data_IF_762597366193
#
_entry.id   IF_762597366193
#
_cell.length_a   1.000
_cell.length_b   1.000
_cell.length_c   1.000
_cell.angle_alpha   90.00
_cell.angle_beta   90.00
_cell.angle_gamma   90.00
#
_symmetry.space_group_name_H-M   'P 1'
#
loop_
_entity.id
_entity.type
_entity.pdbx_description
1 polymer ?
#
# COMPACT_ATOMS: atom_id res chain seq x y z
N UNK A 1 -31.06 -21.48 -13.79
CA UNK A 1 -31.11 -23.03 -13.26
C UNK A 1 -30.48 -22.65 -11.76
N UNK A 2 -31.15 -23.11 -10.58
CA UNK A 2 -31.01 -22.80 -9.20
C UNK A 2 -30.57 -24.48 -9.21
N UNK A 3 -29.21 -24.47 -8.09
CA UNK A 3 -28.53 -26.02 -7.96
C UNK A 3 -28.37 -25.72 -6.23
N UNK A 4 -29.80 -26.19 -5.40
CA UNK A 4 -29.49 -26.46 -4.29
C UNK A 4 -28.58 -27.75 -3.91
N UNK A 5 -27.76 -27.54 -3.30
CA UNK A 5 -26.89 -28.70 -2.82
C UNK A 5 -27.39 -28.69 -0.66
N UNK A 6 -27.23 -29.81 -0.53
CA UNK A 6 -27.91 -29.89 0.91
C UNK A 6 -26.96 -30.36 2.19
N UNK A 7 -27.71 -30.18 2.92
CA UNK A 7 -26.98 -30.29 4.11
C UNK A 7 -26.81 -31.41 4.80
N UNK A 8 -25.78 -31.98 5.65
CA UNK A 8 -25.41 -32.46 6.25
C UNK A 8 -24.03 -32.41 7.27
N UNK A 9 -24.01 -32.88 8.97
CA UNK A 9 -23.04 -32.70 9.46
C UNK A 9 -22.44 -31.83 10.60
N UNK A 10 -23.09 -32.13 11.65
CA UNK A 10 -22.98 -31.35 13.50
C UNK A 10 -21.26 -32.39 13.34
N UNK A 11 -20.49 -31.28 13.79
CA UNK A 11 -19.50 -31.94 14.36
C UNK A 11 -19.17 -31.20 15.34
N UNK A 12 -19.49 -31.50 16.77
CA UNK A 12 -18.93 -30.67 17.75
C UNK A 12 -17.42 -30.55 18.02
N UNK A 13 -17.20 -29.72 17.63
CA UNK A 13 -15.72 -29.17 17.72
C UNK A 13 -15.78 -28.14 19.00
N UNK A 14 -15.25 -29.14 20.25
CA UNK A 14 -14.25 -27.37 21.25
C UNK A 14 -13.39 -27.18 21.19
N UNK A 15 -13.57 -26.32 20.90
CA UNK A 15 -12.38 -25.39 20.41
C UNK A 15 -11.90 -25.16 21.84
N UNK A 16 -10.95 -25.37 21.98
CA UNK A 16 -9.81 -24.54 23.00
C UNK A 16 -9.70 -23.38 22.55
N UNK A 17 -10.00 -22.63 22.60
CA UNK A 17 -9.70 -21.19 22.79
C UNK A 17 -8.49 -21.33 22.98
N UNK A 18 -7.15 -21.20 22.53
CA UNK A 18 -5.67 -20.95 22.51
C UNK A 18 -5.42 -19.36 23.01
N UNK A 19 -5.83 -18.84 23.60
CA UNK A 19 -5.31 -17.62 24.09
C UNK A 19 -4.07 -17.13 23.13
N UNK A 20 -3.88 -17.09 21.91
CA UNK A 20 -2.90 -16.10 21.01
C UNK A 20 -2.61 -15.05 22.53
N UNK A 21 -1.19 -14.49 23.18
CA UNK A 21 -0.94 -13.49 23.51
C UNK A 21 -0.70 -12.56 22.45
N UNK A 22 -1.91 -11.78 22.39
CA UNK A 22 -2.12 -10.66 21.95
C UNK A 22 -0.75 -9.58 22.42
N UNK A 23 0.06 -9.85 22.34
CA UNK A 23 1.78 -9.27 22.55
C UNK A 23 1.89 -8.36 21.08
N UNK A 24 1.14 -7.76 20.93
CA UNK A 24 1.70 -6.16 19.57
C UNK A 24 2.82 -6.07 20.90
N UNK A 25 3.77 -6.98 20.38
CA UNK A 25 5.40 -6.05 20.51
C UNK A 25 5.49 -5.51 20.35
N UNK A 26 5.37 -4.25 21.32
CA UNK A 26 5.89 -3.41 21.41
C UNK A 26 7.54 -2.86 21.37
N UNK A 27 8.14 -3.94 20.51
CA UNK A 27 9.74 -4.14 19.93
C UNK A 27 10.14 -2.49 20.26
N UNK A 28 11.22 -2.39 21.02
CA UNK A 28 12.04 -1.20 21.18
C UNK A 28 12.82 -1.00 20.13
N UNK A 29 12.85 -0.18 19.74
CA UNK A 29 13.86 0.27 18.66
C UNK A 29 15.42 0.21 18.94
N UNK A 30 16.58 -0.45 18.64
CA UNK A 30 17.20 -0.40 18.85
C UNK A 30 17.74 0.99 18.32
N UNK A 31 19.04 2.14 18.93
CA UNK A 31 19.56 3.23 18.68
C UNK A 31 20.06 3.25 16.94
N UNK A 32 20.41 2.36 16.56
CA UNK A 32 20.83 2.50 15.07
C UNK A 32 20.07 2.41 14.05
N UNK A 33 19.03 1.65 14.58
CA UNK A 33 17.35 1.33 13.80
C UNK A 33 16.64 2.48 14.14
N UNK A 34 16.69 3.43 15.20
CA UNK A 34 15.77 4.33 14.80
C UNK A 34 16.53 5.84 13.98
N UNK A 35 18.17 5.42 14.42
CA UNK A 35 18.50 6.71 13.86
C UNK A 35 18.27 6.33 11.76
N UNK A 36 18.79 5.14 11.32
CA UNK A 36 18.55 4.69 10.43
C UNK A 36 16.48 4.93 9.74
N UNK A 37 16.13 4.57 10.60
CA UNK A 37 14.84 5.04 9.83
C UNK A 37 14.24 6.81 9.73
N UNK A 38 15.09 7.13 10.66
CA UNK A 38 14.83 8.99 10.91
C UNK A 38 15.55 9.12 9.42
N UNK A 39 17.09 8.88 8.95
CA UNK A 39 17.18 9.19 7.72
C UNK A 39 16.59 8.76 6.43
N UNK A 40 16.22 7.88 6.77
CA UNK A 40 15.16 7.48 5.50
C UNK A 40 13.73 8.30 5.52
N UNK A 41 13.45 8.10 6.79
CA UNK A 41 12.32 9.27 6.72
C UNK A 41 12.13 10.90 6.42
N UNK A 42 13.73 11.47 6.81
CA UNK A 42 14.03 12.75 6.02
C UNK A 42 14.34 12.85 4.82
N UNK A 43 14.99 11.68 4.59
CA UNK A 43 15.06 11.38 2.97
C UNK A 43 14.11 11.85 1.96
N UNK A 44 13.00 10.42 2.29
CA UNK A 44 12.01 10.77 1.34
C UNK A 44 10.98 12.05 2.40
N UNK A 45 11.27 12.49 3.09
CA UNK A 45 10.10 14.00 3.04
C UNK A 45 10.42 15.03 2.35
N UNK A 46 12.28 14.70 1.94
CA UNK A 46 12.22 15.99 1.06
C UNK A 46 11.87 15.70 -0.46
N UNK A 47 11.86 14.24 -0.96
CA UNK A 47 11.13 14.21 -2.36
C UNK A 47 9.62 14.68 -2.28
N UNK A 48 9.41 15.86 -2.99
CA UNK A 48 8.18 16.46 -3.35
C UNK A 48 7.38 16.19 -4.23
N UNK A 49 7.65 15.26 -5.63
CA UNK A 49 7.18 14.92 -6.35
C UNK A 49 8.27 13.78 -6.99
N UNK A 50 7.06 12.24 -7.22
CA UNK A 50 7.84 11.57 -8.03
C UNK A 50 7.04 10.69 -9.03
N UNK A 51 7.93 10.31 -9.98
CA UNK A 51 7.29 9.31 -11.19
C UNK A 51 7.93 8.37 -11.45
N UNK A 52 7.19 7.34 -11.82
CA UNK A 52 8.00 6.41 -12.37
C UNK A 52 7.58 5.40 -13.11
N UNK A 53 7.87 3.62 -13.06
CA UNK A 53 6.90 2.62 -13.47
C UNK A 53 7.26 1.59 -11.73
N UNK A 54 5.87 0.92 -11.66
CA UNK A 54 5.69 0.17 -11.19
C UNK A 54 5.50 -1.48 -11.57
N UNK A 55 5.81 -2.54 -10.90
CA UNK A 55 5.21 -3.57 -11.11
C UNK A 55 4.12 -3.65 -9.40
N UNK A 56 3.18 -4.74 -9.76
CA UNK A 56 2.63 -5.45 -8.69
C UNK A 56 2.60 -7.27 -8.82
N UNK A 57 2.83 -7.35 -7.76
CA UNK A 57 3.06 -9.19 -7.82
C UNK A 57 1.91 -9.14 -6.94
N UNK A 58 0.66 -10.35 -7.51
CA UNK A 58 -0.28 -10.83 -6.82
C UNK A 58 0.32 -12.13 -6.17
N UNK A 59 -0.43 -12.44 -4.99
CA UNK A 59 -0.36 -14.20 -4.27
C UNK A 59 -0.09 -15.10 -5.24
N UNK A 60 -0.44 -15.30 -6.24
CA UNK A 60 -0.43 -16.18 -7.57
C UNK A 60 0.56 -16.07 -8.60
N UNK A 61 1.44 -15.44 -8.03
CA UNK A 61 2.50 -14.61 -8.92
C UNK A 61 1.97 -13.90 -10.53
N UNK A 62 1.22 -13.50 -10.34
CA UNK A 62 0.57 -12.51 -11.54
C UNK A 62 1.03 -11.09 -11.50
N UNK A 63 1.67 -10.83 -11.95
CA UNK A 63 2.83 -9.35 -12.93
C UNK A 63 1.54 -8.79 -13.54
N UNK A 64 1.50 -7.25 -12.88
CA UNK A 64 0.59 -6.17 -13.65
C UNK A 64 2.10 -4.85 -13.29
N UNK A 65 2.24 -4.51 -15.02
CA UNK A 65 3.03 -3.29 -14.75
C UNK A 65 2.05 -2.11 -14.52
N UNK A 66 2.84 -0.74 -14.46
CA UNK A 66 2.02 0.20 -14.85
C UNK A 66 3.14 1.87 -14.74
N UNK A 67 2.45 2.93 -14.20
CA UNK A 67 3.31 4.13 -14.32
C UNK A 67 2.61 4.75 -12.88
N UNK A 68 3.23 5.14 -12.49
CA UNK A 68 3.31 6.02 -10.77
C UNK A 68 3.49 8.07 -10.81
N UNK A 69 2.97 8.47 -10.30
CA UNK A 69 3.08 10.01 -10.27
C UNK A 69 2.71 10.02 -8.94
N UNK A 70 3.55 10.96 -7.73
CA UNK A 70 3.26 11.25 -6.39
C UNK A 70 3.54 12.78 -6.43
N UNK A 71 2.83 13.27 -5.94
CA UNK A 71 2.82 15.08 -5.32
C UNK A 71 2.73 15.33 -4.44
N UNK A 72 3.32 15.20 -3.45
CA UNK A 72 2.96 15.20 -1.74
C UNK A 72 2.53 16.80 -1.51
N UNK A 73 1.70 16.80 -0.30
CA UNK A 73 0.90 15.62 0.00
C UNK A 73 -0.44 15.14 -0.93
N UNK A 74 -0.41 14.15 -0.89
CA UNK A 74 -1.77 13.45 -1.02
C UNK A 74 -2.08 13.55 -2.68
N UNK A 75 -1.33 13.46 -3.27
CA UNK A 75 -1.27 13.59 -4.58
C UNK A 75 -0.96 12.09 -5.17
N UNK A 76 -1.94 11.12 -5.27
CA UNK A 76 -1.12 9.94 -6.12
C UNK A 76 -1.73 9.75 -7.75
N UNK A 77 -0.99 9.23 -8.52
CA UNK A 77 -1.67 8.71 -9.41
C UNK A 77 -0.84 6.95 -10.14
N UNK A 78 -2.02 5.52 -9.85
CA UNK A 78 -1.41 4.84 -10.41
C UNK A 78 -2.25 4.53 -11.43
N UNK A 79 -1.27 4.43 -12.91
CA UNK A 79 -1.58 3.66 -14.29
C UNK A 79 -1.58 2.41 -14.39
N UNK A 80 -2.22 1.54 -14.60
CA UNK A 80 -2.06 -0.05 -15.03
C UNK A 80 -1.83 -0.05 -16.36
N UNK A 81 -1.23 -0.87 -17.16
CA UNK A 81 -0.54 -0.92 -18.51
C UNK A 81 -1.66 -1.76 -19.35
N UNK A 82 -1.61 -1.72 -20.72
CA UNK A 82 -2.69 -2.18 -21.22
C UNK A 82 -2.35 -3.82 -21.42
N UNK A 83 -3.80 -4.81 -21.03
CA UNK A 83 -4.88 -4.56 -21.31
C UNK A 83 -6.01 -3.45 -20.50
N UNK A 84 -5.45 -3.75 -19.13
CA UNK A 84 -6.13 -3.21 -17.94
C UNK A 84 -6.42 -1.62 -18.58
N UNK A 85 -7.33 -1.78 -17.53
CA UNK A 85 -7.55 0.67 -17.72
C UNK A 85 -7.89 1.06 -16.28
N UNK A 86 -7.50 0.37 -15.51
CA UNK A 86 -7.66 0.73 -14.19
C UNK A 86 -6.63 2.05 -13.76
N UNK A 87 -6.96 2.65 -12.47
CA UNK A 87 -6.19 3.93 -12.08
C UNK A 87 -6.61 3.67 -10.79
N UNK A 88 -5.61 4.30 -9.84
CA UNK A 88 -5.71 4.47 -8.80
C UNK A 88 -5.30 5.94 -8.48
N UNK A 89 -6.07 6.79 -7.98
CA UNK A 89 -5.84 8.30 -7.96
C UNK A 89 -6.34 8.39 -6.35
N UNK A 90 -5.46 9.32 -6.06
CA UNK A 90 -5.75 10.65 -4.66
C UNK A 90 -5.81 12.23 -5.24
N UNK A 91 -6.61 12.50 -4.65
CA UNK A 91 -7.14 13.92 -5.02
C UNK A 91 -7.16 14.56 -2.92
N UNK A 92 -5.86 15.02 -2.55
CA UNK A 92 -6.24 16.11 -1.35
C UNK A 92 -6.76 14.81 -0.05
N UNK A 93 -8.11 14.28 -0.25
CA UNK A 93 -8.47 13.72 1.07
C UNK A 93 -9.09 12.64 0.86
N UNK A 94 -9.12 11.83 -0.75
CA UNK A 94 -9.74 10.70 -1.39
C UNK A 94 -9.43 9.63 -2.08
N UNK A 95 -9.21 8.90 -2.01
CA UNK A 95 -8.50 7.72 -2.94
C UNK A 95 -9.63 7.12 -3.47
N UNK A 96 -9.43 6.98 -4.79
CA UNK A 96 -10.39 6.34 -5.97
C UNK A 96 -9.55 5.16 -6.62
N UNK A 97 -10.82 4.22 -6.84
CA UNK A 97 -9.99 2.98 -8.03
C UNK A 97 -11.29 2.98 -8.97
N UNK A 98 -10.69 3.60 -10.00
CA UNK A 98 -11.41 3.59 -11.22
C UNK A 98 -11.02 2.41 -12.45
N UNK A 99 -11.87 1.90 -12.78
CA UNK A 99 -11.83 0.62 -14.12
C UNK A 99 -12.54 1.46 -14.89
N UNK A 100 -12.17 2.05 -16.19
CA UNK A 100 -12.47 2.36 -17.74
C UNK A 100 -13.32 1.36 -18.30
N UNK A 101 -12.48 0.05 -18.39
CA UNK A 101 -13.19 -0.64 -18.45
C UNK A 101 -14.28 -1.20 -18.73
N UNK A 102 -14.76 -1.68 -17.45
CA UNK A 102 -15.31 -2.34 -16.60
C UNK A 102 -16.58 -1.12 -15.61
N UNK A 103 -16.34 0.28 -16.36
CA UNK A 103 -17.14 1.35 -15.67
C UNK A 103 -17.41 1.12 -13.89
N UNK A 104 -16.34 1.08 -13.23
CA UNK A 104 -16.56 0.59 -12.06
C UNK A 104 -15.53 2.05 -11.08
N UNK A 105 -16.20 2.60 -10.21
CA UNK A 105 -15.20 3.60 -9.16
C UNK A 105 -15.42 3.22 -7.94
N UNK A 106 -14.35 3.01 -7.01
CA UNK A 106 -14.19 2.39 -5.71
C UNK A 106 -14.17 3.74 -4.98
N UNK A 107 -14.43 4.55 -4.02
CA UNK A 107 -13.94 5.77 -3.18
C UNK A 107 -13.81 5.36 -1.67
N UNK A 108 -11.84 5.43 -1.28
CA UNK A 108 -11.92 5.13 0.07
C UNK A 108 -11.89 6.00 0.82
N UNK A 109 -11.92 6.67 2.14
CA UNK A 109 -11.32 7.48 2.87
C UNK A 109 -10.15 7.13 2.91
N UNK A 110 -9.07 8.71 2.87
CA UNK A 110 -7.93 8.18 2.79
C UNK A 110 -6.97 7.29 4.24
N UNK A 111 -7.77 7.33 5.12
CA UNK A 111 -6.80 6.66 6.60
C UNK A 111 -7.28 5.04 6.43
N UNK A 112 -7.73 4.47 5.52
CA UNK A 112 -7.77 3.26 5.06
C UNK A 112 -7.23 2.67 4.15
N UNK A 113 -5.92 3.66 3.69
CA UNK A 113 -5.31 3.29 2.27
C UNK A 113 -3.75 2.94 2.84
N UNK A 114 -3.44 1.58 3.17
CA UNK A 114 -2.21 1.25 3.39
C UNK A 114 -1.13 1.85 3.54
N UNK A 115 -0.83 2.64 2.07
CA UNK A 115 0.60 3.65 1.97
C UNK A 115 0.30 4.52 2.31
N UNK A 116 -0.88 5.39 2.65
CA UNK A 116 -0.89 6.66 3.43
C UNK A 116 0.37 7.64 4.48
N UNK A 117 0.78 6.27 5.19
CA UNK A 117 2.27 7.53 5.99
C UNK A 117 3.35 7.48 5.31
N UNK A 118 3.55 6.87 3.84
CA UNK A 118 4.71 7.26 2.83
C UNK A 118 4.17 8.78 2.29
N UNK A 119 2.92 8.99 1.69
CA UNK A 119 2.49 9.32 1.01
C UNK A 119 2.13 10.87 1.58
N UNK A 120 1.55 11.22 2.80
CA UNK A 120 1.65 12.25 3.85
C UNK A 120 2.73 13.52 3.00
N UNK A 121 2.10 14.59 3.86
CA UNK A 121 3.51 15.93 3.55
C UNK A 121 4.85 15.41 3.89
N UNK A 122 4.90 14.45 5.10
CA UNK A 122 5.90 14.51 5.89
C UNK A 122 6.20 12.44 5.88
N UNK A 123 7.05 11.69 5.41
CA UNK A 123 7.28 10.68 5.70
C UNK A 123 8.15 10.35 7.61
N UNK A 124 7.29 9.45 8.18
CA UNK A 124 7.34 9.64 9.47
C UNK A 124 7.39 7.74 10.15
N UNK A 125 8.21 7.02 9.91
CA UNK A 125 8.18 5.50 10.42
C UNK A 125 8.09 5.34 11.62
N UNK A 126 8.67 6.15 12.62
CA UNK A 126 9.45 5.65 13.99
C UNK A 126 7.96 5.85 14.68
N UNK A 127 7.37 7.24 14.24
CA UNK A 127 5.63 7.38 14.74
C UNK A 127 4.42 6.69 14.21
N UNK A 128 5.20 5.73 13.51
CA UNK A 128 3.62 4.77 12.69
C UNK A 128 3.43 3.57 13.52
N UNK A 129 1.94 3.41 13.41
CA UNK A 129 2.35 1.74 13.58
C UNK A 129 3.28 0.65 13.33
N UNK A 130 4.39 1.08 13.89
CA UNK A 130 5.51 0.27 13.37
C UNK A 130 5.48 -1.21 14.49
N UNK A 131 5.80 -2.33 13.61
CA UNK A 131 5.95 -3.88 14.19
C UNK A 131 7.18 -4.19 14.39
N UNK A 132 7.74 -3.79 13.12
CA UNK A 132 9.37 -4.77 13.38
C UNK A 132 10.01 -3.68 12.10
N UNK A 133 11.41 -3.85 12.32
CA UNK A 133 11.97 -3.09 11.44
C UNK A 133 13.43 -4.49 11.09
N UNK A 134 13.41 -5.12 9.90
CA UNK A 134 14.25 -5.92 9.33
C UNK A 134 15.51 -4.70 8.71
N UNK A 135 16.51 -5.48 9.10
CA UNK A 135 17.99 -4.33 8.39
C UNK A 135 18.82 -5.32 8.01
N UNK A 136 19.57 -5.68 6.65
CA UNK A 136 20.04 -6.36 5.45
C UNK A 136 21.31 -5.13 5.24
N UNK A 137 22.30 -5.91 4.44
CA UNK A 137 23.75 -5.61 4.21
C UNK A 137 23.32 -4.41 2.95
N UNK A 138 22.10 -4.50 2.05
CA UNK A 138 21.49 -3.80 1.07
C UNK A 138 20.09 -2.99 1.20
N UNK A 139 19.63 -3.43 2.26
CA UNK A 139 17.82 -3.08 2.12
C UNK A 139 17.85 -3.14 4.22
N UNK A 140 16.69 -2.30 4.10
CA UNK A 140 15.84 -1.96 5.41
C UNK A 140 14.36 -2.18 5.10
N UNK A 141 13.74 -2.96 6.19
CA UNK A 141 12.40 -2.94 5.63
C UNK A 141 11.58 -2.30 7.53
N UNK A 142 10.65 -1.69 7.06
CA UNK A 142 9.99 -1.05 7.90
C UNK A 142 8.11 -1.58 8.01
N UNK A 143 8.37 -2.47 9.02
CA UNK A 143 6.53 -3.37 8.81
C UNK A 143 6.06 -2.66 10.06
N UNK A 144 4.43 -2.50 9.33
CA UNK A 144 3.78 -1.46 9.86
C UNK A 144 2.34 -2.57 10.00
N UNK A 145 1.41 -2.00 10.65
CA UNK A 145 0.01 -2.66 10.56
C UNK A 145 -0.67 -1.03 10.67
N UNK A 146 -1.76 -1.41 9.74
CA UNK A 146 -2.66 -0.56 9.34
C UNK A 146 -4.51 -1.10 9.86
N UNK A 147 -5.05 -0.54 10.51
CA UNK A 147 -6.69 -1.40 10.51
C UNK A 147 -7.27 -0.80 9.34
N UNK A 148 -8.17 -1.64 8.47
CA UNK A 148 -8.67 -1.07 7.22
C UNK A 148 -10.51 -2.09 7.32
N UNK A 149 -11.14 -1.39 6.85
CA UNK A 149 -12.25 -2.07 6.27
C UNK A 149 -12.68 -3.74 6.45
N UNK A 150 -11.25 -4.38 5.94
CA UNK A 150 -11.08 -5.58 5.85
C UNK A 150 -10.95 -6.29 6.53
N UNK A 151 -10.34 -5.28 7.17
CA UNK A 151 -9.54 -5.95 8.82
C UNK A 151 -7.87 -5.64 8.81
N UNK A 152 -7.29 -5.92 10.12
CA UNK A 152 -5.96 -5.27 10.10
C UNK A 152 -4.75 -5.70 8.82
N UNK A 153 -4.24 -4.86 8.11
CA UNK A 153 -3.35 -5.02 7.10
C UNK A 153 -1.74 -4.90 7.38
N UNK A 154 -0.96 -5.93 7.19
CA UNK A 154 0.46 -5.62 7.43
C UNK A 154 0.85 -5.02 6.13
N UNK A 155 1.86 -3.97 6.31
CA UNK A 155 2.82 -3.20 5.36
C UNK A 155 3.89 -3.53 5.70
N UNK A 156 4.31 -3.85 4.32
CA UNK A 156 6.16 -3.92 4.77
C UNK A 156 6.44 -2.76 3.74
N UNK A 157 7.43 -1.86 3.77
CA UNK A 157 8.18 -1.10 3.52
C UNK A 157 9.65 -0.92 3.19
N UNK A 158 10.08 -1.54 1.93
CA UNK A 158 11.26 -2.02 1.37
C UNK A 158 12.30 -0.63 1.33
N UNK A 159 13.47 -0.07 1.80
CA UNK A 159 14.06 0.73 1.49
C UNK A 159 15.72 0.50 1.04
N UNK A 160 16.30 1.10 0.16
CA UNK A 160 17.40 0.29 -0.49
C UNK A 160 18.92 1.29 0.38
N UNK A 161 19.40 1.00 1.07
CA UNK A 161 20.57 1.35 1.86
C UNK A 161 21.34 2.37 1.82
N UNK A 162 21.96 2.28 0.42
CA UNK A 162 22.31 2.92 -0.15
C UNK A 162 21.92 4.56 -0.73
N UNK A 163 20.78 4.66 -1.18
CA UNK A 163 19.98 5.55 -1.87
C UNK A 163 18.92 6.22 -0.55
N UNK A 164 18.60 5.35 0.62
CA UNK A 164 17.41 5.35 1.56
C UNK A 164 16.21 5.57 0.44
N UNK A 165 16.55 5.14 -0.66
CA UNK A 165 15.14 5.64 -1.64
C UNK A 165 13.76 4.48 -1.28
N UNK A 166 12.70 4.54 -0.74
CA UNK A 166 11.82 3.32 -1.07
C UNK A 166 11.71 3.06 -2.90
N UNK A 167 12.02 1.48 -2.91
CA UNK A 167 12.36 0.33 -3.58
C UNK A 167 10.59 -0.54 -3.92
N UNK A 168 10.31 -0.90 -3.07
CA UNK A 168 9.22 -1.46 -2.73
C UNK A 168 8.27 -1.93 -1.96
N UNK A 169 7.31 -2.18 -1.57
CA UNK A 169 6.22 -2.05 -0.60
C UNK A 169 5.19 -3.33 -0.83
N UNK A 170 4.92 -4.24 0.20
CA UNK A 170 4.15 -5.39 0.50
C UNK A 170 2.86 -4.91 1.36
N UNK A 171 1.56 -5.61 0.96
CA UNK A 171 0.45 -5.51 1.97
C UNK A 171 -0.18 -7.32 1.80
N UNK A 172 -0.07 -7.49 3.29
CA UNK A 172 -0.57 -9.13 3.68
C UNK A 172 -1.83 -8.48 4.09
N UNK A 173 -3.38 -8.78 3.56
CA UNK A 173 -4.42 -9.05 4.46
C UNK A 173 -4.62 -9.77 5.29
N UNK A 174 -5.66 -9.94 5.97
CA UNK A 174 -6.19 -10.60 7.37
C UNK A 174 -6.20 -11.83 6.84
N UNK A 175 -6.58 -12.54 5.42
CA UNK A 175 -6.95 -13.30 4.70
C UNK A 175 -5.68 -14.09 4.24
N UNK A 176 -4.48 -13.36 4.63
CA UNK A 176 -3.01 -13.91 4.42
C UNK A 176 -2.56 -13.88 2.81
N UNK A 177 -3.54 -13.33 1.94
CA UNK A 177 -3.30 -13.12 0.29
C UNK A 177 -2.38 -11.36 0.60
N UNK A 178 -0.99 -12.25 -0.41
CA UNK A 178 0.09 -10.90 -0.31
C UNK A 178 -0.09 -10.46 -1.52
N UNK A 179 0.25 -8.88 -1.60
CA UNK A 179 0.46 -7.98 -2.69
C UNK A 179 1.74 -7.44 -2.30
N UNK A 180 2.86 -7.56 -3.74
CA UNK A 180 3.51 -6.89 -3.18
C UNK A 180 3.72 -5.70 -4.69
N UNK A 181 4.27 -5.15 -4.50
CA UNK A 181 4.69 -3.57 -5.47
C UNK A 181 6.48 -2.78 -5.47
N UNK A 182 6.91 -3.35 -6.74
CA UNK A 182 8.01 -2.55 -6.76
C UNK A 182 8.19 -1.38 -7.61
N UNK A 183 8.87 -0.93 -7.42
CA UNK A 183 9.16 0.98 -8.04
C UNK A 183 10.45 0.95 -9.05
N UNK A 184 10.31 1.59 -9.79
CA UNK A 184 11.61 1.46 -10.76
C UNK A 184 11.70 2.45 -11.62
N UNK A 185 12.53 3.30 -12.50
CA UNK A 185 13.02 3.79 -13.19
C UNK A 185 12.14 5.38 -12.51
N UNK A 186 12.85 5.95 -11.27
CA UNK A 186 12.12 6.78 -10.71
C UNK A 186 12.89 8.51 -10.86
N UNK A 187 12.45 9.30 -11.27
CA UNK A 187 12.83 10.69 -11.27
C UNK A 187 12.32 11.05 -10.15
N UNK A 188 12.67 11.72 -9.48
CA UNK A 188 12.57 12.66 -8.22
C UNK A 188 12.35 14.35 -8.37
N UNK A 189 11.36 14.82 -7.57
CA UNK A 189 11.52 16.45 -7.46
C UNK A 189 11.35 17.25 -9.23
N UNK A 190 10.54 16.31 -10.26
CA UNK A 190 9.82 16.69 -11.23
C UNK A 190 8.72 17.94 -10.97
N UNK A 191 8.78 18.30 -11.93
CA UNK A 191 7.47 19.32 -12.14
C UNK A 191 6.20 18.31 -12.63
N UNK A 192 5.20 17.85 -12.12
CA UNK A 192 4.20 16.87 -12.35
C UNK A 192 2.72 18.17 -12.66
N UNK A 193 2.41 18.21 -13.95
CA UNK A 193 1.31 18.68 -13.99
C UNK A 193 -0.11 18.31 -13.08
N UNK A 194 -1.32 19.21 -12.32
CA UNK A 194 -1.70 18.94 -11.43
C UNK A 194 -2.91 18.27 -12.25
N UNK A 195 -2.96 18.12 -13.50
CA UNK A 195 -4.21 17.82 -14.39
C UNK A 195 -3.72 16.01 -14.54
N UNK A 196 -2.63 15.38 -14.18
CA UNK A 196 -1.77 14.14 -13.91
C UNK A 196 -3.02 13.74 -12.85
N UNK A 197 -3.47 14.20 -12.00
CA UNK A 197 -4.15 13.89 -10.87
C UNK A 197 -5.75 14.05 -11.10
N UNK A 198 -6.14 14.80 -12.38
CA UNK A 198 -7.38 15.03 -12.58
C UNK A 198 -8.44 14.02 -12.30
N UNK A 199 -9.59 13.83 -12.16
CA UNK A 199 -10.35 12.81 -12.34
C UNK A 199 -11.91 13.21 -12.94
N UNK A 200 -12.14 12.76 -14.10
CA UNK A 200 -13.59 13.58 -14.61
C UNK A 200 -14.46 13.43 -13.80
N UNK A 201 -15.16 14.99 -13.58
CA UNK A 201 -16.40 14.80 -12.32
C UNK A 201 -17.71 13.88 -13.67
N UNK A 202 -18.09 13.76 -14.57
CA UNK A 202 -18.75 12.88 -15.39
C UNK A 202 -18.60 12.07 -15.48
N UNK A 203 -17.59 11.17 -15.14
CA UNK A 203 -17.42 9.75 -15.38
C UNK A 203 -18.51 9.04 -14.28
N UNK A 204 -19.46 7.85 -14.93
CA UNK A 204 -20.67 7.45 -14.68
C UNK A 204 -20.02 6.04 -14.44
N UNK A 205 -20.41 4.77 -13.27
CA UNK A 205 -20.01 3.72 -13.08
C UNK A 205 -21.83 3.36 -13.66
N UNK A 206 -21.51 2.35 -14.23
CA UNK A 206 -22.45 1.37 -14.92
C UNK A 206 -23.17 0.80 -13.18
N UNK A 207 -24.15 0.80 -12.62
CA UNK A 207 -24.63 0.94 -11.20
C UNK A 207 -25.39 -0.81 -11.83
N UNK A 208 -25.06 -1.63 -10.77
CA UNK A 208 -26.00 -2.95 -10.94
C UNK A 208 -27.15 -2.53 -10.14
#
# INVERSE_FOLDING_TARGET
MIRNFAIAATLLFTVLASALPANAQNRTLTPDEEFLLQEISDHNTAIRSMAGRFMQIDSQGGQIEGTFYITRPNYVRFRYGPPSREEIISQGRGFYVINRQDRTQYAYAQDHVPLRQFLGDRVNLINSNLTDVVVSETHAAAVLVDDTPIGTVEVSLIFDRETLDLVQWSLIEPSGVETTFSIYDTEKNIDIPNHYYHIDPTYRTISD
#
